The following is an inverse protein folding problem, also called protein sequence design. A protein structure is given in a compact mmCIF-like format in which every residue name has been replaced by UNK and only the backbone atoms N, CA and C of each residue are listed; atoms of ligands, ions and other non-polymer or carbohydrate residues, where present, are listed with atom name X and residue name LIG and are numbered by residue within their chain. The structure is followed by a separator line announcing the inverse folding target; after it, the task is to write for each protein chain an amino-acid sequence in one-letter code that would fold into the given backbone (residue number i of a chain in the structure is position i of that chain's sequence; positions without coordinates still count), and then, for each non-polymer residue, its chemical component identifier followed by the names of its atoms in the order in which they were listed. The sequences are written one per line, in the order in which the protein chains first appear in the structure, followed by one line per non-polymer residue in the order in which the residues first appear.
data_IF_799688913899
#
_entry.id   IF_799688913899
#
_cell.length_a   1.000
_cell.length_b   1.000
_cell.length_c   1.000
_cell.angle_alpha   90.00
_cell.angle_beta   90.00
_cell.angle_gamma   90.00
#
_symmetry.space_group_name_H-M   'P 1'
#
loop_
_entity.id
_entity.type
_entity.pdbx_description
1 polymer ?
#
# COMPACT_ATOMS: atom_id res chain seq x y z
N UNK A 1 -10.07 22.06 -0.12
CA UNK A 1 -10.83 21.41 1.05
C UNK A 1 -9.52 20.90 2.24
N UNK A 2 -9.86 21.11 3.86
CA UNK A 2 -9.84 21.59 5.35
C UNK A 2 -8.78 20.51 5.26
N UNK A 3 -7.76 20.76 5.59
CA UNK A 3 -6.74 19.51 6.45
C UNK A 3 -7.28 18.31 6.57
N UNK A 4 -7.24 17.18 5.42
CA UNK A 4 -7.14 15.98 5.84
C UNK A 4 -6.62 15.44 6.52
N UNK A 5 -7.18 14.19 7.71
CA UNK A 5 -6.19 13.25 8.57
C UNK A 5 -5.09 13.30 7.92
N UNK A 6 -3.98 13.52 7.86
CA UNK A 6 -2.66 13.04 7.31
C UNK A 6 -2.46 11.47 7.79
N UNK A 7 -2.78 11.44 8.84
CA UNK A 7 -3.11 10.24 9.18
C UNK A 7 -3.85 8.38 8.86
N UNK A 8 -4.77 9.17 8.16
CA UNK A 8 -5.15 7.91 7.30
C UNK A 8 -4.72 7.18 6.56
N UNK A 9 -4.66 5.71 6.94
CA UNK A 9 -3.53 4.64 6.03
C UNK A 9 -3.61 4.41 4.36
N UNK A 10 -5.16 4.74 4.02
CA UNK A 10 -6.03 4.63 2.59
C UNK A 10 -6.07 5.66 2.30
N UNK A 11 -5.65 6.69 1.68
CA UNK A 11 -5.42 7.45 0.52
C UNK A 11 -6.90 7.88 -0.45
N UNK A 12 -6.32 6.53 -1.21
CA UNK A 12 -7.79 5.81 -2.29
C UNK A 12 -9.22 5.75 -1.91
N UNK A 13 -9.38 5.27 -0.32
CA UNK A 13 -10.74 4.61 0.29
C UNK A 13 -11.11 5.39 1.56
N UNK A 14 -11.18 6.86 1.43
CA UNK A 14 -11.10 7.28 2.73
C UNK A 14 -12.32 7.60 3.40
N UNK A 15 -12.44 7.06 4.48
CA UNK A 15 -13.36 7.02 5.34
C UNK A 15 -12.78 8.29 6.99
N UNK A 16 -13.97 8.53 7.43
CA UNK A 16 -13.96 9.74 8.36
C UNK A 16 -14.47 8.58 9.82
N UNK A 17 -14.66 6.93 9.96
CA UNK A 17 -15.09 6.15 11.03
C UNK A 17 -13.77 5.32 11.06
N UNK A 18 -12.40 5.69 11.60
CA UNK A 18 -11.59 5.09 12.00
C UNK A 18 -10.84 5.24 13.51
N UNK A 19 -10.26 4.63 13.92
CA UNK A 19 -9.46 4.82 14.91
C UNK A 19 -7.74 3.88 14.73
N UNK A 20 -6.82 5.00 15.23
CA UNK A 20 -5.52 4.23 15.09
C UNK A 20 -4.98 3.49 16.71
N UNK A 21 -4.10 2.67 16.18
CA UNK A 21 -3.62 1.62 17.03
C UNK A 21 -2.41 2.24 17.13
N UNK A 22 -1.65 2.98 16.92
CA UNK A 22 -0.06 3.56 16.97
C UNK A 22 -0.12 4.00 18.31
N UNK A 23 1.20 4.00 19.04
CA UNK A 23 1.12 4.24 20.35
C UNK A 23 2.10 2.95 20.59
N UNK A 24 2.05 3.05 22.53
CA UNK A 24 2.36 2.12 23.09
C UNK A 24 1.80 0.67 23.25
N UNK A 25 2.35 -0.58 22.90
CA UNK A 25 1.76 -1.54 23.45
C UNK A 25 2.61 -2.47 24.19
N UNK A 26 1.70 -3.48 24.75
CA UNK A 26 2.85 -4.28 25.42
C UNK A 26 3.59 -5.56 24.69
N UNK A 27 4.89 -5.81 24.83
CA UNK A 27 5.91 -6.63 24.02
C UNK A 27 6.52 -7.43 24.83
N UNK A 28 6.96 -8.35 24.03
CA UNK A 28 7.74 -9.64 24.58
C UNK A 28 8.47 -9.76 23.60
N UNK A 29 9.87 -10.17 23.88
CA UNK A 29 10.55 -11.00 22.55
C UNK A 29 11.07 -12.49 22.67
N UNK A 30 10.81 -12.78 21.89
CA UNK A 30 10.58 -14.31 21.84
C UNK A 30 12.23 -15.14 21.10
N UNK A 31 13.38 -15.02 21.68
CA UNK A 31 13.92 -15.19 20.86
C UNK A 31 14.81 -16.79 20.60
N UNK A 32 13.87 -17.78 21.79
CA UNK A 32 14.00 -19.08 21.30
C UNK A 32 12.90 -19.67 21.15
N UNK A 33 11.64 -19.33 20.69
CA UNK A 33 10.33 -19.67 20.30
C UNK A 33 9.83 -20.41 21.16
N UNK A 34 9.94 -20.16 22.61
CA UNK A 34 9.14 -20.62 23.80
C UNK A 34 7.69 -21.19 23.76
N UNK A 35 6.75 -19.95 23.07
CA UNK A 35 5.34 -19.64 23.41
C UNK A 35 4.93 -19.98 22.01
N UNK A 36 3.96 -20.67 22.16
CA UNK A 36 3.02 -21.11 20.87
C UNK A 36 1.64 -19.98 20.77
N UNK A 37 1.15 -19.86 22.31
CA UNK A 37 -0.18 -19.30 22.39
C UNK A 37 -0.18 -17.82 23.89
N UNK A 38 -1.02 -17.24 23.29
CA UNK A 38 -1.07 -15.86 23.67
C UNK A 38 -1.27 -15.53 25.17
N UNK A 39 -1.70 -16.42 25.84
CA UNK A 39 -1.65 -17.26 27.04
C UNK A 39 -0.18 -17.79 28.06
N UNK A 40 0.29 -17.81 27.04
CA UNK A 40 2.10 -18.27 27.44
C UNK A 40 2.96 -17.23 27.39
N UNK A 41 2.63 -16.53 26.97
CA UNK A 41 2.96 -14.82 26.90
C UNK A 41 3.24 -14.47 28.49
N UNK A 42 4.92 -13.98 28.68
CA UNK A 42 5.01 -12.81 29.48
C UNK A 42 5.43 -11.45 29.28
N UNK A 43 4.20 -10.53 28.91
CA UNK A 43 4.60 -9.14 28.36
C UNK A 43 5.36 -8.53 29.45
N UNK A 44 6.68 -8.04 29.22
CA UNK A 44 7.52 -7.33 30.14
C UNK A 44 8.09 -6.33 29.74
N UNK A 45 7.60 -5.76 28.36
CA UNK A 45 7.96 -4.78 28.03
C UNK A 45 7.55 -3.63 27.43
N UNK A 46 7.68 -2.63 26.99
CA UNK A 46 6.80 -1.61 26.02
C UNK A 46 7.03 -1.20 25.03
N UNK A 47 6.79 -1.09 23.39
CA UNK A 47 6.97 -0.99 23.01
C UNK A 47 5.93 0.25 21.97
N UNK A 48 6.82 1.35 21.39
CA UNK A 48 6.07 2.08 20.38
C UNK A 48 5.84 1.76 18.91
N UNK A 49 4.36 1.11 18.61
CA UNK A 49 3.85 0.82 17.59
C UNK A 49 3.30 1.84 16.26
N UNK A 50 4.28 2.06 14.86
CA UNK A 50 4.48 1.08 13.86
C UNK A 50 6.22 0.69 14.26
N UNK A 51 6.60 1.46 14.89
CA UNK A 51 8.36 1.13 15.22
C UNK A 51 8.52 -0.42 15.46
N UNK A 52 9.58 -0.74 14.66
CA UNK A 52 10.57 -1.93 14.95
C UNK A 52 11.27 -1.78 16.00
N UNK A 53 11.35 -2.97 17.04
CA UNK A 53 11.89 -3.06 18.17
C UNK A 53 13.69 -2.99 17.76
N UNK A 54 14.08 -2.88 16.56
CA UNK A 54 15.35 -2.56 16.38
C UNK A 54 16.26 -0.58 15.88
N UNK A 55 14.78 -0.14 15.77
CA UNK A 55 14.88 0.94 15.76
C UNK A 55 14.66 1.83 17.27
N UNK A 56 15.21 3.22 17.09
CA UNK A 56 15.19 4.10 18.43
C UNK A 56 14.10 4.50 18.78
N UNK A 57 13.14 4.90 17.55
CA UNK A 57 11.61 5.33 18.07
C UNK A 57 10.79 4.42 18.68
N UNK A 58 11.16 2.71 18.45
CA UNK A 58 10.41 1.81 19.20
C UNK A 58 10.14 1.88 21.06
N UNK A 59 11.43 2.54 21.50
CA UNK A 59 11.82 2.46 22.54
C UNK A 59 12.48 1.48 22.90
N UNK A 60 12.59 0.50 22.33
CA UNK A 60 13.05 -0.87 22.88
C UNK A 60 15.07 -0.61 22.36
N UNK A 61 15.35 -0.52 21.13
CA UNK A 61 16.23 0.10 20.33
C UNK A 61 16.95 -1.59 20.76
N UNK A 62 16.89 -2.43 20.14
CA UNK A 62 17.41 -3.94 20.45
C UNK A 62 17.69 -4.16 18.78
N UNK A 63 18.89 -4.39 18.58
CA UNK A 63 19.31 -4.78 16.93
C UNK A 63 19.34 -6.36 16.90
N UNK A 64 19.17 -7.21 18.08
CA UNK A 64 19.86 -8.80 18.15
C UNK A 64 18.74 -8.87 17.51
N UNK A 65 18.90 -10.38 17.04
CA UNK A 65 17.77 -11.02 16.60
C UNK A 65 16.60 -11.69 17.26
N UNK A 66 15.47 -11.03 16.82
CA UNK A 66 13.92 -11.60 17.72
C UNK A 66 13.33 -11.89 16.40
N UNK A 67 13.49 -13.58 16.56
CA UNK A 67 12.82 -14.43 15.34
C UNK A 67 11.05 -14.52 15.71
N UNK A 68 10.91 -13.98 16.48
CA UNK A 68 9.45 -14.42 17.28
C UNK A 68 9.52 -12.88 18.25
N UNK A 69 8.44 -12.48 18.00
CA UNK A 69 8.00 -10.67 18.61
C UNK A 69 6.65 -10.96 19.33
N UNK A 70 6.24 -10.79 20.45
CA UNK A 70 4.65 -10.75 20.71
C UNK A 70 4.07 -8.85 21.09
N UNK A 71 3.02 -8.84 20.51
CA UNK A 71 2.92 -7.78 21.25
C UNK A 71 1.26 -8.04 21.40
N UNK A 72 0.84 -6.85 22.41
CA UNK A 72 -0.56 -6.92 23.18
C UNK A 72 -1.05 -5.48 23.26
N UNK A 73 -2.21 -4.87 22.57
CA UNK A 73 -2.59 -3.83 22.86
C UNK A 73 -4.37 -4.31 23.48
N UNK A 74 -4.54 -3.73 24.84
CA UNK A 74 -6.11 -2.96 24.64
C UNK A 74 -6.71 -2.48 24.48
N UNK A 75 -7.80 -2.14 23.24
CA UNK A 75 -8.54 -0.83 22.82
C UNK A 75 -10.31 -1.01 23.48
N UNK A 76 -10.03 0.09 23.89
CA UNK A 76 -11.97 0.55 24.33
C UNK A 76 -12.64 0.83 23.23
N UNK A 77 -13.67 0.20 23.10
CA UNK A 77 -14.65 0.09 21.58
C UNK A 77 -15.75 0.01 22.54
N UNK A 78 -16.94 1.76 21.47
CA UNK A 78 -18.05 1.61 21.47
C UNK A 78 -18.71 0.24 20.91
N UNK A 79 -20.00 -0.35 21.67
CA UNK A 79 -21.12 -0.96 20.81
C UNK A 79 -20.98 -0.76 19.47
N UNK A 80 -20.48 -1.24 18.13
CA UNK A 80 -20.98 -0.80 16.93
C UNK A 80 -21.83 -0.87 16.38
N UNK A 81 -22.19 0.32 15.28
CA UNK A 81 -23.36 0.60 15.07
C UNK A 81 -23.51 -0.69 13.50
N UNK A 82 -22.16 -1.32 13.41
CA UNK A 82 -22.32 -1.89 11.98
C UNK A 82 -20.84 -2.54 12.13
N UNK A 83 -20.26 -3.12 10.75
CA UNK A 83 -19.04 -4.08 10.82
C UNK A 83 -17.83 -3.23 11.05
N UNK A 84 -16.70 -4.04 12.41
CA UNK A 84 -15.22 -3.02 12.82
C UNK A 84 -14.33 -4.13 12.15
N UNK A 85 -12.74 -3.68 11.25
CA UNK A 85 -11.90 -4.40 11.11
C UNK A 85 -10.58 -3.93 11.75
N UNK A 86 -10.20 -4.56 11.61
CA UNK A 86 -9.05 -4.16 12.13
C UNK A 86 -7.66 -4.58 10.94
N UNK A 87 -7.11 -3.75 10.44
CA UNK A 87 -5.91 -3.70 9.49
C UNK A 87 -4.24 -3.31 10.22
N UNK A 88 -3.79 -3.92 9.70
CA UNK A 88 -2.04 -3.90 9.60
C UNK A 88 -1.54 -3.48 8.35
N UNK A 89 -0.72 -2.01 8.02
CA UNK A 89 -0.47 -1.61 7.11
C UNK A 89 0.65 -2.37 6.43
N UNK A 90 1.32 -3.10 7.00
CA UNK A 90 2.42 -4.47 7.34
C UNK A 90 3.66 -4.96 8.56
N UNK A 91 3.49 -6.39 8.55
CA UNK A 91 4.27 -6.88 9.30
C UNK A 91 5.02 -7.78 9.26
N UNK A 92 6.64 -7.52 9.10
CA UNK A 92 7.13 -8.28 8.89
C UNK A 92 7.91 -9.54 9.52
N UNK A 93 7.67 -10.94 9.35
CA UNK A 93 7.55 -11.44 8.01
C UNK A 93 6.12 -11.95 7.50
N UNK A 94 5.83 -12.84 9.03
CA UNK A 94 4.63 -13.62 9.29
C UNK A 94 3.66 -13.33 10.39
N UNK A 95 2.65 -13.44 10.81
CA UNK A 95 1.63 -12.53 11.42
C UNK A 95 0.78 -13.52 12.16
N UNK A 96 0.36 -13.80 12.95
CA UNK A 96 -0.63 -14.27 13.93
C UNK A 96 -1.42 -13.20 14.41
N UNK A 97 -2.30 -13.10 14.37
CA UNK A 97 -3.57 -12.10 15.38
C UNK A 97 -4.60 -12.94 16.01
N UNK A 98 -4.60 -12.51 17.45
CA UNK A 98 -5.79 -13.00 18.27
C UNK A 98 -6.69 -11.81 18.43
N UNK A 99 -7.35 -11.98 18.91
CA UNK A 99 -9.07 -10.79 19.51
C UNK A 99 -9.72 -11.59 20.50
N UNK A 100 -9.33 -11.20 21.77
CA UNK A 100 -10.14 -12.24 23.15
C UNK A 100 -10.40 -13.84 23.16
N UNK A 101 -9.02 -13.66 22.65
CA UNK A 101 -8.65 -15.60 22.68
C UNK A 101 -8.77 -15.95 21.66
N UNK A 102 -9.23 -15.70 20.09
CA UNK A 102 -9.61 -16.30 19.21
C UNK A 102 -8.60 -15.50 18.42
N UNK A 103 -8.02 -16.63 17.31
CA UNK A 103 -7.13 -16.67 16.50
C UNK A 103 -8.53 -15.50 15.58
N UNK A 104 -8.03 -14.47 14.81
CA UNK A 104 -8.81 -13.68 13.90
C UNK A 104 -8.30 -13.83 12.17
N UNK A 105 -6.88 -13.85 12.43
CA UNK A 105 -6.12 -14.24 11.00
C UNK A 105 -4.54 -14.10 11.01
N UNK A 106 -4.18 -15.01 9.89
CA UNK A 106 -2.79 -15.93 9.67
C UNK A 106 -2.41 -14.88 8.58
N UNK A 107 -1.24 -14.07 8.32
CA UNK A 107 -0.53 -13.60 7.33
C UNK A 107 0.63 -13.86 7.46
N UNK A 108 0.64 -13.70 5.95
CA UNK A 108 2.27 -13.97 5.54
C UNK A 108 2.77 -12.90 4.31
N UNK A 109 4.02 -12.52 4.60
CA UNK A 109 4.14 -11.42 3.79
C UNK A 109 4.79 -10.03 4.40
N UNK A 110 6.04 -9.32 4.00
CA UNK A 110 6.27 -8.33 4.82
C UNK A 110 6.09 -6.71 4.31
N UNK A 111 5.85 -6.76 3.31
CA UNK A 111 5.34 -5.18 2.78
C UNK A 111 4.33 -4.58 2.64
N UNK A 112 2.80 -5.89 2.30
CA UNK A 112 1.42 -5.39 2.03
C UNK A 112 0.97 -5.63 3.34
N UNK A 113 -0.49 -5.07 3.19
CA UNK A 113 -1.38 -4.82 4.30
C UNK A 113 -2.28 -5.86 4.33
N UNK A 114 -2.79 -6.57 5.54
CA UNK A 114 -4.19 -7.59 5.32
C UNK A 114 -4.65 -7.16 6.64
N UNK A 115 -6.12 -7.42 6.78
CA UNK A 115 -7.24 -7.26 7.41
C UNK A 115 -7.86 -8.28 7.87
N UNK A 116 -8.70 -7.96 9.25
CA UNK A 116 -9.80 -9.21 9.83
C UNK A 116 -10.86 -7.98 10.44
N UNK A 117 -11.94 -9.07 10.05
CA UNK A 117 -13.25 -8.46 10.30
C UNK A 117 -13.65 -8.82 12.07
N UNK A 118 -13.67 -7.80 12.82
CA UNK A 118 -13.69 -8.04 14.37
C UNK A 118 -15.55 -8.32 14.94
N UNK A 119 -16.43 -7.97 13.89
CA UNK A 119 -17.58 -7.51 14.63
C UNK A 119 -18.03 -8.69 15.06
N UNK A 120 -17.53 -9.85 15.19
CA UNK A 120 -18.57 -11.60 15.45
C UNK A 120 -17.71 -11.35 17.10
N UNK A 121 -16.46 -10.71 17.24
CA UNK A 121 -15.50 -10.88 18.77
C UNK A 121 -15.65 -9.79 19.91
N UNK A 122 -16.41 -9.17 19.26
CA UNK A 122 -16.93 -7.54 19.94
C UNK A 122 -17.82 -8.46 21.07
N UNK A 123 -17.57 -8.32 22.00
CA UNK A 123 -18.66 -8.35 23.01
C UNK A 123 -19.33 -7.00 23.58
N UNK A 124 -20.56 -7.20 23.94
CA UNK A 124 -21.24 -5.90 25.11
C UNK A 124 -21.06 -5.32 25.38
N UNK A 125 -20.10 -3.85 25.63
CA UNK A 125 -19.40 -3.16 26.19
C UNK A 125 -17.48 -3.24 26.46
N UNK A 126 -17.01 -4.56 25.25
CA UNK A 126 -15.98 -4.66 25.88
C UNK A 126 -14.86 -4.16 25.32
N UNK A 127 -13.63 -4.01 26.63
CA UNK A 127 -12.57 -3.71 25.92
C UNK A 127 -11.80 -4.85 25.32
N UNK A 128 -11.49 -4.75 23.74
CA UNK A 128 -10.78 -5.89 22.89
C UNK A 128 -9.09 -5.99 23.05
N UNK A 129 -8.93 -7.35 23.41
CA UNK A 129 -7.05 -7.17 23.57
C UNK A 129 -6.90 -8.05 22.56
N UNK A 130 -6.23 -7.13 21.68
CA UNK A 130 -5.49 -7.57 20.27
C UNK A 130 -3.90 -8.35 20.84
N UNK A 131 -3.81 -9.78 20.42
CA UNK A 131 -2.77 -9.84 20.24
C UNK A 131 -2.08 -10.30 18.63
N UNK A 132 -0.72 -9.80 18.72
CA UNK A 132 -0.01 -10.22 17.34
C UNK A 132 1.16 -11.04 17.62
N UNK A 133 1.73 -12.27 17.34
CA UNK A 133 2.83 -12.66 16.74
C UNK A 133 3.15 -12.08 15.56
N UNK A 134 4.71 -11.57 15.80
CA UNK A 134 5.52 -11.30 14.42
C UNK A 134 6.48 -12.09 14.42
N UNK A 135 6.88 -13.25 13.53
CA UNK A 135 8.12 -14.10 12.99
C UNK A 135 8.86 -13.67 12.03
N UNK A 136 9.89 -13.54 11.96
CA UNK A 136 10.85 -13.23 10.83
C UNK A 136 12.46 -13.88 11.12
N UNK A 137 12.57 -14.54 9.93
CA UNK A 137 14.22 -15.34 10.14
C UNK A 137 15.33 -14.76 9.30
N UNK A 138 15.73 -13.73 9.79
CA UNK A 138 17.06 -12.94 9.08
C UNK A 138 17.74 -13.70 8.09
N UNK A 139 17.93 -15.17 8.32
CA UNK A 139 18.46 -15.99 7.43
C UNK A 139 17.81 -16.42 5.89
N UNK A 140 16.39 -16.43 5.97
CA UNK A 140 15.61 -16.88 4.79
C UNK A 140 15.97 -15.78 3.81
N UNK A 141 16.98 -16.26 2.94
CA UNK A 141 17.49 -15.84 1.94
C UNK A 141 15.97 -15.76 0.87
N UNK A 142 15.10 -16.38 0.77
CA UNK A 142 14.16 -16.86 -0.36
C UNK A 142 13.24 -15.78 0.10
N UNK A 143 13.08 -15.09 1.40
CA UNK A 143 11.44 -14.36 1.40
C UNK A 143 12.48 -13.06 1.26
N UNK A 144 10.85 -12.40 0.13
CA UNK A 144 10.90 -10.50 0.13
C UNK A 144 11.50 -9.55 0.81
N UNK A 145 12.77 -9.31 0.88
CA UNK A 145 13.25 -8.25 2.18
C UNK A 145 13.69 -7.18 1.81
N UNK A 146 13.93 -7.40 0.79
CA UNK A 146 14.61 -6.23 -0.03
C UNK A 146 16.11 -5.54 0.79
N UNK A 147 16.40 -3.97 1.25
CA UNK A 147 18.00 -3.77 1.31
C UNK A 147 18.08 -4.63 2.84
N UNK A 148 16.88 -5.19 3.25
CA UNK A 148 17.41 -5.13 4.93
C UNK A 148 18.58 -6.21 4.81
N UNK A 149 19.48 -6.18 6.41
CA UNK A 149 20.78 -6.97 6.26
C UNK A 149 19.80 -8.10 7.16
N UNK A 150 20.74 -9.41 7.02
CA UNK A 150 20.91 -10.57 7.50
C UNK A 150 22.26 -10.47 8.48
N UNK A 151 22.90 -10.05 8.94
CA UNK A 151 23.84 -9.92 9.80
C UNK A 151 23.12 -8.84 10.60
N UNK A 152 24.12 -9.22 12.32
CA UNK A 152 23.57 -8.44 13.05
C UNK A 152 23.67 -6.94 13.00
N UNK A 153 24.82 -6.68 12.15
CA UNK A 153 25.02 -5.35 11.86
C UNK A 153 25.35 -4.72 10.42
N UNK A 154 24.97 -4.08 10.16
CA UNK A 154 24.68 -3.40 8.62
C UNK A 154 26.27 -3.32 8.15
N UNK A 155 25.94 -3.48 6.90
CA UNK A 155 27.21 -4.70 6.22
C UNK A 155 27.08 -3.78 5.14
N UNK A 156 27.98 -3.53 3.82
CA UNK A 156 28.37 -2.65 2.71
C UNK A 156 26.93 -1.68 2.23
N UNK A 157 25.99 -2.51 1.45
CA UNK A 157 24.80 -1.69 1.20
C UNK A 157 23.71 -2.01 1.65
N UNK A 158 24.08 -2.61 2.53
CA UNK A 158 22.88 -3.28 3.31
C UNK A 158 22.30 -2.59 4.68
N UNK A 159 20.99 -2.24 5.41
CA UNK A 159 20.08 -1.13 5.58
C UNK A 159 19.88 -2.20 7.19
N UNK A 160 19.68 -1.58 8.32
CA UNK A 160 19.11 -2.34 9.52
C UNK A 160 18.41 -2.82 9.11
N UNK A 161 17.76 -4.97 9.94
CA UNK A 161 16.49 -5.07 9.78
C UNK A 161 15.47 -4.65 10.34
N UNK A 162 14.43 -4.63 9.92
CA UNK A 162 13.24 -4.15 10.87
C UNK A 162 12.49 -5.64 10.40
N UNK A 163 11.54 -5.88 12.34
CA UNK A 163 10.90 -7.28 11.87
C UNK A 163 10.04 -6.61 13.37
N UNK A 164 8.72 -7.61 12.61
CA UNK A 164 7.36 -7.15 13.16
C UNK A 164 6.51 -5.91 12.57
N UNK A 165 5.90 -5.36 13.57
CA UNK A 165 4.79 -4.23 12.80
C UNK A 165 5.35 -3.33 12.27
N UNK A 166 5.69 -2.85 11.17
CA UNK A 166 6.70 -1.33 11.23
C UNK A 166 5.41 -0.57 9.81
N UNK A 167 4.14 -0.92 9.86
CA UNK A 167 3.34 -0.02 9.60
C UNK A 167 1.98 0.08 10.27
N UNK A 168 1.35 1.44 10.19
CA UNK A 168 0.29 1.69 10.77
C UNK A 168 -0.81 0.44 11.25
N UNK A 169 -1.20 0.17 12.38
CA UNK A 169 -2.58 -0.35 13.13
C UNK A 169 -3.37 0.89 13.12
N UNK A 170 -4.50 0.13 12.86
CA UNK A 170 -5.94 0.60 13.01
C UNK A 170 -7.14 -0.12 12.57
N UNK A 171 -8.69 0.14 13.11
CA UNK A 171 -9.66 0.47 13.32
C UNK A 171 -10.56 1.00 12.07
N UNK A 172 -10.96 0.53 11.65
CA UNK A 172 -12.10 0.99 10.62
C UNK A 172 -13.32 0.46 10.83
N UNK A 173 -14.55 0.96 10.74
CA UNK A 173 -16.09 1.32 11.32
C UNK A 173 -16.70 1.62 9.57
N UNK A 174 -17.62 0.39 9.74
CA UNK A 174 -18.30 0.46 8.39
C UNK A 174 -19.72 -0.01 8.45
N UNK A 175 -20.30 0.57 7.73
CA UNK A 175 -21.90 -0.05 7.91
C UNK A 175 -21.98 -1.59 7.48
N UNK A 176 -23.25 -2.51 7.12
CA UNK A 176 -23.30 -3.68 7.08
C UNK A 176 -23.06 -4.07 5.44
N UNK A 177 -23.38 -2.93 4.51
CA UNK A 177 -22.88 -2.82 3.18
C UNK A 177 -21.89 -1.40 2.62
N UNK A 178 -20.83 -2.01 2.32
CA UNK A 178 -19.65 -0.73 2.66
C UNK A 178 -18.90 -0.91 0.94
N UNK A 179 -18.65 0.52 0.31
CA UNK A 179 -17.20 0.13 0.02
C UNK A 179 -16.22 -0.74 0.51
N UNK A 180 -15.63 -1.36 -0.58
CA UNK A 180 -14.26 -2.10 0.13
C UNK A 180 -13.15 -1.79 -0.48
N UNK A 181 -13.43 -1.48 -2.02
CA UNK A 181 -12.49 -0.96 -2.83
C UNK A 181 -12.77 -0.01 -4.06
N UNK A 182 -11.97 1.05 -4.62
CA UNK A 182 -12.40 2.31 -5.43
C UNK A 182 -11.04 1.78 -6.01
N UNK A 183 -11.07 1.72 -7.20
CA UNK A 183 -9.82 1.96 -8.21
C UNK A 183 -10.13 2.81 -9.48
N UNK A 184 -9.28 3.45 -9.92
CA UNK A 184 -9.24 4.34 -10.79
C UNK A 184 -8.20 3.73 -12.39
N UNK A 185 -8.58 3.73 -13.90
CA UNK A 185 -8.28 4.04 -14.39
C UNK A 185 -8.15 5.21 -15.54
N UNK A 186 -7.23 5.92 -15.57
CA UNK A 186 -7.21 6.99 -16.85
C UNK A 186 -7.10 6.62 -18.02
N UNK A 187 -7.79 7.33 -19.45
CA UNK A 187 -7.83 6.72 -20.47
C UNK A 187 -7.45 8.36 -21.36
N UNK A 188 -6.67 8.96 -22.04
CA UNK A 188 -6.09 9.98 -22.27
C UNK A 188 -6.43 10.06 -23.72
N UNK A 189 -6.76 9.05 -24.34
CA UNK A 189 -7.28 9.24 -25.79
C UNK A 189 -8.84 9.38 -25.75
N UNK A 190 -9.55 8.71 -25.05
CA UNK A 190 -10.97 8.44 -24.84
C UNK A 190 -11.67 9.55 -23.78
N UNK A 191 -10.75 9.95 -23.32
CA UNK A 191 -10.89 11.61 -22.19
C UNK A 191 -12.18 10.73 -21.30
N UNK A 192 -11.38 9.63 -20.34
CA UNK A 192 -12.04 8.89 -19.39
C UNK A 192 -11.58 8.28 -18.00
N UNK A 193 -12.54 8.28 -17.12
CA UNK A 193 -11.72 7.42 -16.21
C UNK A 193 -12.98 6.30 -15.85
N UNK A 194 -12.29 5.51 -16.26
CA UNK A 194 -12.59 3.84 -15.94
C UNK A 194 -12.82 3.99 -14.09
N UNK A 195 -14.09 3.81 -13.36
CA UNK A 195 -13.86 3.21 -12.20
C UNK A 195 -14.41 1.79 -11.80
N UNK A 196 -13.56 1.11 -11.36
CA UNK A 196 -14.13 -0.20 -10.51
C UNK A 196 -14.39 -0.22 -9.66
N UNK A 197 -15.57 -0.18 -8.27
CA UNK A 197 -15.56 -0.42 -7.33
C UNK A 197 -16.15 -1.81 -6.94
N UNK A 198 -15.71 -2.10 -5.46
CA UNK A 198 -15.94 -3.31 -5.03
C UNK A 198 -16.59 -3.09 -3.92
N UNK A 199 -18.16 -3.73 -3.64
CA UNK A 199 -18.70 -3.40 -2.29
C UNK A 199 -18.67 -4.81 -1.81
N UNK A 200 -18.86 -5.01 -0.39
CA UNK A 200 -19.38 -5.80 0.45
C UNK A 200 -20.59 -6.14 1.15
N UNK A 201 -21.30 -6.72 1.76
CA UNK A 201 -21.96 -6.74 2.60
C UNK A 201 -23.27 -7.35 1.31
N UNK A 202 -24.61 -7.00 2.50
CA UNK A 202 -25.87 -7.26 2.09
C UNK A 202 -26.58 -6.06 0.90
N UNK A 203 -26.62 -6.38 -0.71
CA UNK A 203 -27.23 -5.53 -1.11
C UNK A 203 -28.49 -5.53 -1.53
N UNK A 204 -29.87 -4.77 -1.28
CA UNK A 204 -30.90 -5.02 -1.61
C UNK A 204 -31.53 -4.21 -3.34
N UNK A 205 -32.35 -4.77 -3.85
CA UNK A 205 -32.57 -4.43 -5.23
C UNK A 205 -32.79 -3.06 -5.03
N UNK A 206 -32.85 -1.66 -5.84
CA UNK A 206 -32.62 -0.98 -6.01
C UNK A 206 -31.36 0.13 -5.37
N UNK A 207 -30.67 -0.60 -4.70
CA UNK A 207 -29.10 0.11 -4.15
C UNK A 207 -28.68 0.79 -5.14
N UNK A 208 -27.58 1.61 -4.96
CA UNK A 208 -27.18 2.10 -6.01
C UNK A 208 -25.52 3.13 -5.68
N UNK A 209 -24.40 3.08 -6.45
CA UNK A 209 -23.73 3.99 -6.20
C UNK A 209 -23.58 5.26 -6.69
N UNK A 210 -23.62 6.25 -6.11
CA UNK A 210 -23.50 7.62 -6.89
C UNK A 210 -21.60 8.41 -7.05
N UNK A 211 -21.69 9.00 -7.77
CA UNK A 211 -20.03 9.29 -8.15
C UNK A 211 -20.05 10.87 -8.51
N UNK A 212 -19.37 10.96 -7.72
CA UNK A 212 -19.40 12.90 -7.74
C UNK A 212 -17.81 13.26 -8.12
N UNK A 213 -17.38 13.67 -9.16
CA UNK A 213 -15.79 13.93 -9.33
C UNK A 213 -16.08 15.56 -9.32
N UNK A 214 -14.40 16.34 -8.48
CA UNK A 214 -14.50 17.53 -8.70
C UNK A 214 -12.77 18.19 -8.93
N UNK A 215 -12.75 19.14 -9.51
CA UNK A 215 -11.73 19.65 -9.74
C UNK A 215 -11.73 20.92 -9.18
N UNK A 216 -10.48 21.16 -8.31
CA UNK A 216 -10.48 22.32 -7.56
C UNK A 216 -11.68 22.91 -7.11
N UNK A 217 -12.57 22.07 -5.95
CA UNK A 217 -13.47 21.95 -5.59
C UNK A 217 -14.84 22.73 -6.20
N UNK A 218 -14.93 22.77 -7.71
CA UNK A 218 -15.68 22.88 -8.57
C UNK A 218 -16.38 21.23 -8.76
N UNK A 219 -17.89 21.26 -9.47
CA UNK A 219 -18.06 19.44 -9.86
C UNK A 219 -17.39 19.68 -11.06
N UNK A 220 -17.22 18.26 -11.12
CA UNK A 220 -16.76 17.95 -12.59
C UNK A 220 -17.98 17.35 -13.37
N UNK A 221 -18.50 16.05 -12.63
CA UNK A 221 -19.17 15.39 -13.25
C UNK A 221 -20.00 14.75 -12.01
N UNK A 222 -21.35 14.51 -12.07
CA UNK A 222 -22.05 13.43 -10.89
C UNK A 222 -23.19 12.36 -12.19
N UNK A 223 -22.78 11.51 -11.60
CA UNK A 223 -23.60 10.37 -12.15
C UNK A 223 -24.01 8.96 -11.14
N UNK A 224 -25.15 8.30 -11.29
CA UNK A 224 -25.48 7.41 -10.32
C UNK A 224 -25.72 5.54 -10.54
N UNK A 225 -25.17 4.93 -10.18
CA UNK A 225 -25.10 3.39 -10.76
C UNK A 225 -26.24 2.67 -10.05
N UNK A 226 -26.87 1.71 -10.66
CA UNK A 226 -28.09 0.90 -9.73
C UNK A 226 -26.89 0.01 -9.98
N UNK A 227 -26.84 -0.59 -8.64
CA UNK A 227 -25.78 -2.37 -8.03
C UNK A 227 -26.67 -3.32 -8.62
N UNK A 228 -26.25 -4.34 -9.19
CA UNK A 228 -26.76 -5.40 -9.53
C UNK A 228 -25.84 -6.83 -8.84
N UNK A 229 -25.14 -6.20 -8.36
CA UNK A 229 -23.98 -7.35 -7.07
C UNK A 229 -22.83 -6.41 -6.73
N UNK A 230 -22.10 -7.04 -5.98
CA UNK A 230 -21.03 -6.63 -5.09
C UNK A 230 -19.41 -5.56 -5.95
N UNK A 231 -19.91 -6.08 -7.19
CA UNK A 231 -18.55 -5.30 -8.41
C UNK A 231 -19.52 -3.84 -9.31
N UNK A 232 -18.44 -2.77 -9.29
CA UNK A 232 -19.03 -2.05 -10.52
C UNK A 232 -18.15 -1.26 -11.03
N UNK A 233 -17.82 -1.69 -12.65
CA UNK A 233 -17.05 -1.62 -13.12
C UNK A 233 -18.22 -0.06 -14.61
N UNK A 234 -17.77 0.87 -14.44
CA UNK A 234 -17.99 2.32 -14.77
C UNK A 234 -17.01 2.78 -15.78
N UNK A 235 -17.35 3.02 -17.15
CA UNK A 235 -16.41 4.52 -17.86
C UNK A 235 -17.00 5.64 -17.37
N UNK A 236 -16.53 6.63 -16.94
CA UNK A 236 -17.01 8.62 -16.70
C UNK A 236 -16.42 9.25 -17.65
N UNK A 237 -16.72 9.33 -19.13
CA UNK A 237 -16.60 10.54 -20.08
C UNK A 237 -15.95 12.03 -19.19
N UNK A 238 -15.23 12.63 -19.03
CA UNK A 238 -15.40 13.78 -18.95
C UNK A 238 -15.36 15.50 -19.89
N UNK A 239 -15.84 15.40 -19.19
CA UNK A 239 -16.70 17.26 -20.53
C UNK A 239 -15.01 17.53 -21.00
N UNK A 240 -15.78 17.25 -22.50
CA UNK A 240 -14.65 17.92 -23.12
C UNK A 240 -15.07 18.83 -23.95
N UNK A 241 -14.12 19.95 -24.37
CA UNK A 241 -14.59 21.16 -24.64
C UNK A 241 -13.61 20.70 -26.17
N UNK A 242 -13.48 19.58 -26.65
CA UNK A 242 -13.10 19.84 -28.25
C UNK A 242 -11.90 20.60 -28.23
N UNK A 243 -11.12 21.13 -27.30
CA UNK A 243 -9.84 22.07 -27.16
C UNK A 243 -8.80 21.63 -26.69
N UNK A 244 -7.58 21.09 -27.24
CA UNK A 244 -6.44 20.57 -26.51
C UNK A 244 -6.10 20.89 -25.15
N UNK A 245 -6.04 22.43 -25.46
CA UNK A 245 -5.38 23.03 -23.97
C UNK A 245 -6.54 22.77 -22.73
N UNK A 246 -8.30 22.73 -23.24
CA UNK A 246 -8.69 22.34 -22.13
C UNK A 246 -8.88 21.79 -21.29
N UNK A 247 -8.65 20.17 -22.26
CA UNK A 247 -8.27 19.35 -21.58
C UNK A 247 -6.73 18.82 -21.02
N UNK A 248 -5.60 19.65 -21.25
CA UNK A 248 -4.71 20.10 -20.72
C UNK A 248 -4.68 20.43 -19.11
N UNK A 249 -5.74 21.29 -18.46
CA UNK A 249 -5.63 21.71 -17.84
C UNK A 249 -6.17 20.67 -16.44
N UNK A 250 -6.61 19.29 -16.86
CA UNK A 250 -6.92 17.91 -16.11
C UNK A 250 -5.70 17.41 -16.02
N UNK A 251 -4.99 17.48 -16.85
CA UNK A 251 -3.58 16.60 -16.83
C UNK A 251 -2.48 16.74 -16.09
N UNK A 252 -2.24 15.21 -15.37
CA UNK A 252 -1.51 15.29 -14.40
C UNK A 252 -0.02 15.52 -14.92
N UNK A 253 1.13 16.02 -13.95
CA UNK A 253 2.23 16.27 -14.41
C UNK A 253 3.09 16.35 -13.26
N UNK A 254 4.41 16.09 -13.18
CA UNK A 254 5.12 16.43 -12.15
C UNK A 254 5.52 18.26 -11.73
N UNK A 255 5.34 18.71 -12.80
CA UNK A 255 5.17 20.61 -12.87
C UNK A 255 3.75 20.86 -12.66
N UNK A 256 2.57 20.12 -12.82
CA UNK A 256 1.28 20.17 -13.05
C UNK A 256 0.20 18.82 -12.13
N UNK A 257 0.64 19.42 -11.22
CA UNK A 257 0.18 18.08 -10.40
C UNK A 257 -1.47 17.96 -9.85
N UNK A 258 -2.39 18.15 -11.24
CA UNK A 258 -3.52 18.38 -11.37
C UNK A 258 -4.24 16.74 -10.92
N UNK A 259 -5.10 16.84 -9.63
CA UNK A 259 -5.96 15.87 -9.20
C UNK A 259 -7.62 15.83 -9.36
N UNK A 260 -8.09 15.29 -10.07
CA UNK A 260 -9.80 14.91 -9.86
C UNK A 260 -10.30 14.49 -8.46
N UNK A 261 -10.45 15.10 -7.37
CA UNK A 261 -11.17 14.25 -6.23
C UNK A 261 -12.50 13.54 -6.57
N UNK A 262 -12.74 12.84 -5.48
CA UNK A 262 -13.89 11.34 -6.05
C UNK A 262 -14.81 11.30 -4.65
N UNK A 263 -15.69 11.35 -4.62
CA UNK A 263 -16.84 10.99 -3.72
C UNK A 263 -17.31 9.69 -4.45
N UNK A 264 -17.57 9.06 -3.19
CA UNK A 264 -18.64 7.57 -3.89
C UNK A 264 -19.10 7.60 -2.72
N UNK A 265 -20.52 7.56 -3.27
CA UNK A 265 -21.66 7.27 -1.87
C UNK A 265 -22.74 6.00 -2.49
N UNK A 266 -22.56 4.88 -1.57
CA UNK A 266 -23.61 4.29 -1.68
C UNK A 266 -25.12 4.13 -0.77
N UNK A 267 -25.93 4.35 -1.96
CA UNK A 267 -27.43 4.77 -1.76
C UNK A 267 -28.15 3.68 -1.58
N UNK A 268 -29.55 3.49 -0.58
CA UNK A 268 -30.47 2.85 -0.03
C UNK A 268 -31.47 3.11 -0.11
N UNK A 269 -32.33 3.35 -0.81
CA UNK A 269 -33.91 3.79 -0.95
C UNK A 269 -33.58 5.57 -1.12
N UNK A 270 -32.83 5.96 -1.67
CA UNK A 270 -32.14 7.56 -1.87
C UNK A 270 -31.35 8.13 -0.65
N UNK A 271 -31.00 7.39 -0.01
CA UNK A 271 -30.15 7.90 1.57
C UNK A 271 -28.89 7.05 1.70
N UNK A 272 -27.51 7.81 2.00
CA UNK A 272 -26.53 7.36 2.03
C UNK A 272 -26.04 6.14 2.96
N UNK A 273 -25.93 5.43 2.00
CA UNK A 273 -25.71 4.10 3.28
C UNK A 273 -23.96 4.56 3.46
N UNK A 274 -22.94 4.77 3.06
CA UNK A 274 -21.53 4.33 2.87
C UNK A 274 -21.26 5.65 1.94
N UNK A 275 -20.22 6.40 3.02
CA UNK A 275 -19.27 7.36 1.50
C UNK A 275 -18.15 7.39 1.86
N UNK A 276 -17.18 7.22 0.47
CA UNK A 276 -15.47 6.79 0.67
C UNK A 276 -15.07 8.07 0.20
N UNK A 277 -14.46 9.09 0.02
CA UNK A 277 -13.41 10.04 -0.43
C UNK A 277 -12.32 9.24 -1.02
N UNK A 278 -11.74 9.66 -1.89
CA UNK A 278 -10.80 9.17 -3.26
C UNK A 278 -10.31 10.34 -3.96
N UNK A 279 -9.74 9.78 -4.66
CA UNK A 279 -9.19 10.87 -6.07
C UNK A 279 -8.34 10.11 -7.43
N UNK A 280 -7.99 10.91 -7.97
CA UNK A 280 -7.97 10.01 -9.14
C UNK A 280 -6.70 11.15 -10.05
N UNK A 281 -6.24 10.95 -11.55
CA UNK A 281 -5.86 12.11 -12.21
C UNK A 281 -5.60 11.62 -13.71
N UNK A 282 -6.09 12.27 -14.94
CA UNK A 282 -5.60 11.80 -15.88
C UNK A 282 -4.47 12.24 -16.45
N UNK A 283 -3.66 10.99 -16.75
CA UNK A 283 -2.40 10.40 -16.88
C UNK A 283 -2.12 9.19 -17.96
N UNK A 284 -1.31 9.51 -19.06
CA UNK A 284 -1.04 8.42 -19.60
C UNK A 284 0.46 8.38 -19.65
N UNK A 285 1.53 7.03 -19.72
CA UNK A 285 2.52 6.92 -19.55
C UNK A 285 3.13 5.78 -21.00
N UNK A 286 4.04 6.07 -21.54
CA UNK A 286 4.35 5.27 -23.18
C UNK A 286 5.82 5.19 -23.35
N UNK A 287 6.29 4.06 -23.61
CA UNK A 287 7.88 3.97 -24.07
C UNK A 287 7.86 4.05 -25.82
N UNK A 288 8.42 4.91 -26.57
CA UNK A 288 8.04 5.23 -27.83
C UNK A 288 9.20 5.87 -28.33
N UNK A 289 9.63 5.54 -29.84
CA UNK A 289 10.86 6.08 -30.67
C UNK A 289 12.02 6.28 -29.63
N UNK A 290 12.42 5.63 -28.96
CA UNK A 290 13.77 5.05 -27.87
C UNK A 290 13.40 6.62 -26.68
N UNK A 291 11.79 7.19 -26.44
CA UNK A 291 11.43 7.94 -25.11
C UNK A 291 10.66 7.46 -24.49
N UNK A 292 11.02 7.93 -23.12
CA UNK A 292 9.90 7.74 -22.32
C UNK A 292 8.78 8.87 -22.92
N UNK A 293 7.06 8.43 -22.76
CA UNK A 293 6.11 9.88 -23.32
C UNK A 293 5.38 9.75 -22.11
N UNK A 294 4.88 11.14 -21.98
CA UNK A 294 4.32 11.54 -20.69
C UNK A 294 2.93 12.34 -21.32
N UNK A 295 1.95 12.06 -21.29
CA UNK A 295 0.61 12.71 -21.59
C UNK A 295 0.69 12.64 -23.13
N UNK A 296 1.43 11.88 -24.05
CA UNK A 296 1.88 12.30 -25.82
C UNK A 296 3.03 12.51 -25.70
N UNK A 297 3.40 13.58 -24.69
CA UNK A 297 5.06 14.00 -25.35
C UNK A 297 6.15 13.81 -24.70
N UNK A 298 7.61 13.58 -25.24
CA UNK A 298 8.95 13.36 -24.65
C UNK A 298 8.98 13.66 -23.56
N UNK A 299 9.35 13.28 -22.60
CA UNK A 299 9.81 13.76 -21.48
C UNK A 299 11.12 12.87 -20.45
N UNK A 300 11.52 13.67 -20.21
CA UNK A 300 12.86 13.58 -19.52
C UNK A 300 12.89 13.01 -17.75
N UNK A 301 13.12 11.85 -17.40
CA UNK A 301 13.22 11.63 -16.29
C UNK A 301 13.97 11.79 -15.43
N UNK A 302 14.04 12.85 -14.45
CA UNK A 302 15.82 13.48 -13.23
C UNK A 302 15.28 12.29 -12.37
N UNK A 303 15.46 10.90 -12.11
CA UNK A 303 15.27 10.21 -10.96
C UNK A 303 16.30 10.51 -9.55
N UNK A 304 16.14 10.07 -9.01
CA UNK A 304 16.60 9.78 -7.80
C UNK A 304 16.54 8.40 -7.16
N UNK A 305 17.49 7.32 -6.64
CA UNK A 305 17.27 6.13 -5.77
C UNK A 305 17.20 6.89 -4.65
N UNK A 306 16.09 6.15 -3.66
CA UNK A 306 15.00 6.53 -2.66
C UNK A 306 15.17 5.41 -1.62
N UNK A 307 16.21 4.77 -0.84
CA UNK A 307 16.06 3.87 0.26
C UNK A 307 14.45 3.74 0.98
N UNK A 308 14.21 4.42 1.55
CA UNK A 308 12.76 4.72 2.34
C UNK A 308 13.62 4.36 3.81
N UNK A 309 14.11 4.78 4.07
CA UNK A 309 15.05 4.52 5.96
C UNK A 309 15.32 5.46 6.26
N UNK A 310 14.81 5.35 7.47
CA UNK A 310 14.76 6.64 8.50
C UNK A 310 15.52 6.51 9.50
N UNK A 311 16.56 7.55 9.91
CA UNK A 311 17.43 7.38 10.89
C UNK A 311 16.97 6.31 12.23
N UNK A 312 15.93 7.31 13.00
CA UNK A 312 15.29 6.88 14.18
C UNK A 312 14.11 5.69 14.13
N UNK A 313 13.59 5.38 12.45
CA UNK A 313 12.49 4.52 12.37
C UNK A 313 12.59 3.79 12.13
N UNK A 314 13.54 3.44 11.05
CA UNK A 314 13.82 2.04 10.27
C UNK A 314 13.03 1.90 9.02
N UNK A 315 12.85 1.00 8.41
CA UNK A 315 11.53 1.69 7.54
C UNK A 315 10.10 2.15 7.88
N UNK A 316 10.02 2.68 9.26
CA UNK A 316 8.84 3.47 9.15
C UNK A 316 9.05 5.16 9.78
N UNK A 317 8.37 5.56 8.94
CA UNK A 317 7.79 7.61 8.71
C UNK A 317 6.79 7.70 9.30
N UNK A 318 6.54 8.98 9.93
CA UNK A 318 5.60 9.65 10.04
C UNK A 318 5.31 10.57 8.99
N UNK A 319 2.97 10.49 8.99
CA UNK A 319 2.95 11.35 7.63
C UNK A 319 3.56 12.62 7.02
N UNK A 320 4.04 12.86 8.01
CA UNK A 320 4.67 14.55 7.40
C UNK A 320 6.17 14.37 7.16
N UNK A 321 7.20 12.82 7.54
CA UNK A 321 8.33 12.89 7.49
C UNK A 321 8.29 12.39 5.70
N UNK A 322 7.08 11.39 5.40
CA UNK A 322 6.79 11.13 3.64
C UNK A 322 6.29 12.33 3.29
N UNK A 323 5.82 13.22 3.48
CA UNK A 323 5.78 14.65 2.68
C UNK A 323 6.73 15.26 2.99
N UNK A 324 7.55 15.57 3.61
CA UNK A 324 9.13 16.34 3.48
C UNK A 324 10.38 15.39 2.63
N UNK A 325 10.24 14.34 2.93
CA UNK A 325 10.72 13.66 1.70
C UNK A 325 10.37 13.82 0.32
N UNK A 326 9.16 13.98 -0.26
CA UNK A 326 8.89 14.37 -1.61
C UNK A 326 8.87 15.85 -1.61
N UNK A 327 8.86 16.45 -0.97
CA UNK A 327 9.01 18.43 -0.88
C UNK A 327 11.00 18.44 -1.20
N UNK A 328 11.66 17.87 -0.71
CA UNK A 328 13.14 17.63 -0.49
C UNK A 328 13.48 17.25 -2.21
N UNK A 329 12.76 15.96 -2.02
CA UNK A 329 13.16 15.41 -3.28
C UNK A 329 13.11 16.56 -4.40
N UNK A 330 11.88 17.19 -4.71
CA UNK A 330 11.35 18.01 -5.46
C UNK A 330 12.28 19.30 -5.69
N UNK A 331 12.92 19.58 -4.54
CA UNK A 331 13.62 21.45 -4.53
C UNK A 331 15.21 20.69 -4.41
N UNK A 332 15.76 19.32 -5.09
CA UNK A 332 16.98 19.09 -5.52
C UNK A 332 16.86 18.88 -6.53
N UNK A 333 15.45 19.34 -7.87
CA UNK A 333 15.31 19.21 -9.04
C UNK A 333 15.07 17.75 -9.41
N UNK A 334 14.89 17.11 -9.08
CA UNK A 334 14.24 15.57 -9.41
C UNK A 334 12.81 15.66 -9.86
N UNK A 335 12.33 14.65 -10.66
CA UNK A 335 10.68 14.77 -11.07
C UNK A 335 10.31 13.51 -10.97
N UNK A 336 11.21 12.63 -10.07
CA UNK A 336 11.09 11.14 -9.68
C UNK A 336 12.10 10.68 -9.02
N UNK A 337 11.53 9.74 -8.05
CA UNK A 337 12.27 8.55 -7.68
C UNK A 337 12.44 7.24 -7.83
N UNK A 338 13.01 6.31 -7.74
CA UNK A 338 13.33 4.50 -7.58
C UNK A 338 13.18 4.66 -6.36
N UNK A 339 11.85 3.95 -5.86
CA UNK A 339 11.90 3.91 -4.33
C UNK A 339 12.28 2.13 -4.25
N UNK A 340 13.40 2.13 -3.99
CA UNK A 340 14.13 1.23 -3.89
C UNK A 340 14.84 0.20 -2.60
N UNK A 341 14.44 -0.69 -2.43
CA UNK A 341 13.65 -1.64 -2.62
C UNK A 341 12.68 -2.12 -1.53
N UNK A 342 11.29 -1.50 -1.33
CA UNK A 342 10.27 -1.11 -0.45
C UNK A 342 8.86 -0.79 -1.38
N UNK A 343 8.05 -1.41 -0.65
CA UNK A 343 7.10 -1.46 -0.91
C UNK A 343 6.26 -0.60 0.30
N UNK A 344 6.12 1.51 -0.47
CA UNK A 344 6.18 2.18 0.65
C UNK A 344 4.78 2.08 1.38
N UNK A 345 5.08 3.31 2.02
CA UNK A 345 3.29 3.23 3.01
C UNK A 345 2.55 4.45 1.73
N UNK A 346 1.25 3.43 1.62
CA UNK A 346 0.07 4.72 0.42
C UNK A 346 0.06 6.07 0.95
N UNK A 347 0.22 6.57 2.08
CA UNK A 347 0.57 7.98 1.99
C UNK A 347 1.85 8.83 1.99
N UNK A 348 2.87 8.27 1.24
CA UNK A 348 4.13 8.59 0.19
C UNK A 348 3.13 8.51 -1.19
N UNK A 349 3.24 7.58 -1.56
CA UNK A 349 2.33 7.86 -3.00
C UNK A 349 1.02 8.60 -2.88
N UNK A 350 0.60 9.28 -1.94
CA UNK A 350 -0.55 10.49 -2.05
C UNK A 350 0.37 11.41 -2.13
N UNK A 351 1.58 11.79 -1.36
CA UNK A 351 1.82 12.70 -1.76
C UNK A 351 2.73 13.04 -2.87
N UNK A 352 3.06 11.73 -3.49
CA UNK A 352 4.00 12.38 -4.70
C UNK A 352 2.49 12.81 -5.88
N UNK A 353 1.52 12.02 -5.43
CA UNK A 353 0.41 12.48 -6.28
C UNK A 353 0.22 14.00 -5.92
N UNK A 354 0.24 14.44 -4.64
CA UNK A 354 -0.11 15.95 -4.37
C UNK A 354 0.36 16.86 -4.68
N UNK A 355 2.05 16.46 -4.77
CA UNK A 355 2.98 17.43 -4.86
C UNK A 355 3.66 17.61 -6.51
N UNK A 356 3.48 16.34 -6.93
CA UNK A 356 3.91 16.18 -8.36
C UNK A 356 5.21 15.41 -8.42
N UNK A 357 5.33 14.59 -7.91
CA UNK A 357 6.76 13.45 -8.35
C UNK A 357 6.45 12.26 -8.66
N UNK A 358 7.24 11.48 -9.53
CA UNK A 358 7.06 10.55 -10.47
C UNK A 358 7.65 8.98 -9.54
N UNK A 359 6.94 8.26 -9.29
CA UNK A 359 7.34 6.94 -8.92
C UNK A 359 7.37 5.78 -9.65
N UNK A 360 9.16 4.83 -9.56
CA UNK A 360 8.75 3.94 -9.85
C UNK A 360 8.86 2.60 -8.88
N UNK A 361 7.85 1.93 -8.78
CA UNK A 361 7.84 1.52 -7.43
C UNK A 361 8.35 -0.03 -7.59
N UNK A 362 9.01 -0.70 -6.76
CA UNK A 362 10.09 -1.89 -6.90
C UNK A 362 9.57 -2.86 -5.83
N UNK A 363 9.53 -4.17 -6.44
CA UNK A 363 9.62 -5.23 -5.28
C UNK A 363 10.78 -5.06 -4.33
N UNK A 364 10.66 -5.79 -2.91
CA UNK A 364 11.58 -5.99 -2.31
C UNK A 364 12.26 -7.39 -2.77
N UNK A 365 13.57 -7.19 -2.80
CA UNK A 365 13.87 -8.60 -3.46
C UNK A 365 14.13 -9.34 -2.68
N UNK A 366 14.21 -10.87 -2.73
CA UNK A 366 14.62 -12.42 -2.13
C UNK A 366 16.42 -12.54 -2.72
N UNK A 367 16.73 -13.09 -2.05
CA UNK A 367 18.35 -13.36 -2.81
C UNK A 367 18.45 -15.05 -2.69
N UNK A 368 17.89 -15.58 -2.60
CA UNK A 368 17.82 -17.30 -2.73
C UNK A 368 16.54 -17.66 -3.90
N UNK A 369 16.47 -18.09 -5.18
CA UNK A 369 15.80 -18.69 -6.12
C UNK A 369 15.42 -20.31 -5.11
N UNK A 370 14.00 -20.43 -4.40
CA UNK A 370 13.21 -21.32 -4.25
C UNK A 370 11.59 -21.27 -5.08
N UNK A 371 10.92 -22.38 -4.83
CA UNK A 371 9.45 -22.28 -5.00
C UNK A 371 9.01 -21.55 -4.36
N UNK A 372 9.41 -21.47 -2.83
CA UNK A 372 9.28 -20.34 -1.68
C UNK A 372 8.80 -19.27 -2.17
N UNK A 373 10.26 -18.71 -2.84
CA UNK A 373 10.32 -17.35 -3.39
C UNK A 373 9.44 -16.83 -4.27
N UNK A 374 9.37 -17.91 -5.40
CA UNK A 374 8.41 -18.11 -6.76
C UNK A 374 7.61 -17.33 -6.11
N UNK A 375 6.32 -18.18 -5.14
CA UNK A 375 4.98 -18.37 -4.63
C UNK A 375 4.81 -16.67 -3.61
N UNK A 376 5.94 -16.17 -3.05
CA UNK A 376 6.02 -15.29 -1.59
C UNK A 376 6.08 -14.35 -2.60
N UNK A 377 6.95 -13.90 -3.70
CA UNK A 377 7.30 -12.63 -4.76
C UNK A 377 5.90 -12.38 -6.02
N UNK A 378 5.42 -13.40 -6.28
CA UNK A 378 3.98 -13.45 -6.78
C UNK A 378 3.15 -13.15 -6.10
N UNK A 379 2.60 -13.34 -5.16
CA UNK A 379 1.47 -13.29 -4.05
C UNK A 379 1.48 -11.77 -3.41
N UNK A 380 3.35 -11.49 -3.42
CA UNK A 380 3.03 -9.77 -2.21
C UNK A 380 3.48 -8.54 -3.63
N UNK A 381 3.94 -9.51 -4.70
CA UNK A 381 3.95 -8.33 -5.94
C UNK A 381 2.33 -8.23 -6.35
N UNK A 382 1.65 -9.03 -6.48
CA UNK A 382 0.40 -8.54 -7.17
C UNK A 382 -0.45 -7.76 -6.29
N UNK A 383 -0.30 -8.15 -4.48
CA UNK A 383 -0.48 -7.26 -3.63
C UNK A 383 -0.51 -5.81 -3.84
N UNK A 384 0.76 -5.66 -3.94
CA UNK A 384 1.37 -4.49 -3.83
C UNK A 384 0.58 -3.55 -5.28
N UNK A 385 0.62 -4.16 -6.80
CA UNK A 385 0.38 -3.58 -7.71
C UNK A 385 -1.07 -3.28 -7.76
N UNK A 386 -2.10 -4.17 -7.01
CA UNK A 386 -3.24 -4.28 -6.67
C UNK A 386 -3.66 -2.58 -5.93
N UNK A 387 -2.97 -2.99 -4.78
CA UNK A 387 -3.14 -1.56 -4.12
C UNK A 387 -2.74 -0.58 -4.78
N UNK A 388 -1.85 -0.36 -5.23
CA UNK A 388 -0.83 1.04 -5.71
C UNK A 388 -1.43 1.83 -6.95
N UNK A 389 -1.96 0.55 -8.13
CA UNK A 389 -2.71 1.01 -9.47
C UNK A 389 -3.37 1.96 -9.31
N UNK A 390 -4.24 2.77 -8.27
CA UNK A 390 -4.83 3.86 -8.66
C UNK A 390 -3.61 4.68 -8.32
N UNK A 391 -3.01 5.11 -7.50
CA UNK A 391 -1.85 6.39 -7.76
C UNK A 391 -1.06 6.88 -9.31
N UNK A 392 -1.84 7.61 -9.47
CA UNK A 392 -1.37 8.14 -10.95
C UNK A 392 0.73 8.95 -10.55
N UNK A 393 1.38 8.86 -9.75
CA UNK A 393 2.33 9.06 -9.48
C UNK A 393 3.37 7.68 -9.96
N UNK A 394 2.78 6.56 -10.01
CA UNK A 394 3.61 5.66 -10.57
C UNK A 394 3.75 5.40 -11.89
N UNK A 395 4.66 5.54 -12.33
CA UNK A 395 4.69 5.13 -13.83
C UNK A 395 5.76 3.94 -14.42
N UNK A 396 5.92 3.81 -13.45
CA UNK A 396 7.02 2.39 -14.14
C UNK A 396 6.62 1.01 -12.25
N UNK A 397 6.60 -0.40 -13.21
CA UNK A 397 6.66 -1.52 -12.41
C UNK A 397 8.02 -1.61 -12.46
N UNK A 398 8.35 -2.12 -11.54
CA UNK A 398 9.83 -2.92 -11.33
C UNK A 398 9.68 -3.86 -10.17
N UNK A 399 9.62 -5.58 -10.83
CA UNK A 399 9.45 -6.40 -9.92
C UNK A 399 10.56 -7.28 -9.47
N UNK A 400 11.86 -7.07 -10.37
CA UNK A 400 12.99 -7.77 -10.26
C UNK A 400 14.10 -6.29 -10.29
N UNK A 401 15.31 -6.57 -9.74
CA UNK A 401 16.53 -5.53 -9.49
C UNK A 401 17.60 -6.45 -9.52
N UNK A 402 18.77 -6.15 -10.34
CA UNK A 402 20.31 -6.33 -10.27
C UNK A 402 20.21 -8.44 -10.73
N UNK A 403 18.91 -8.88 -10.64
CA UNK A 403 18.47 -10.71 -10.98
C UNK A 403 19.04 -10.79 -9.27
N UNK A 404 18.65 -10.28 -8.37
CA UNK A 404 18.99 -10.39 -7.04
C UNK A 404 17.66 -11.48 -6.70
N UNK A 405 17.93 -12.75 -6.15
CA UNK A 405 16.75 -14.07 -6.27
C UNK A 405 16.90 -14.67 -7.69
N UNK A 406 17.70 -14.40 -9.08
CA UNK A 406 17.71 -14.75 -10.11
C UNK A 406 18.89 -15.10 -10.59
N UNK A 407 19.26 -16.54 -10.39
CA UNK A 407 20.81 -16.77 -10.56
C UNK A 407 20.64 -17.47 -12.00
N UNK A 408 21.99 -16.98 -12.83
CA UNK A 408 22.54 -16.71 -14.15
C UNK A 408 21.13 -16.53 -14.72
N UNK A 409 20.30 -15.42 -14.63
CA UNK A 409 19.75 -14.92 -15.46
C UNK A 409 19.38 -15.28 -17.66
N UNK A 410 20.81 -14.88 -17.57
CA UNK A 410 20.78 -15.11 -19.36
C UNK A 410 20.71 -16.65 -19.91
N UNK A 411 21.27 -17.59 -18.68
CA UNK A 411 20.97 -18.69 -19.36
C UNK A 411 20.54 -20.21 -18.15
N UNK A 412 19.78 -19.53 -17.51
CA UNK A 412 18.76 -20.38 -16.61
C UNK A 412 17.46 -20.29 -17.15
N UNK A 413 16.93 -21.14 -17.43
CA UNK A 413 15.44 -21.08 -18.59
C UNK A 413 14.24 -21.26 -17.10
N UNK A 414 14.81 -21.36 -15.64
CA UNK A 414 14.05 -21.52 -14.95
C UNK A 414 13.79 -20.13 -14.32
N UNK A 415 14.95 -19.27 -13.73
CA UNK A 415 14.32 -18.17 -13.26
C UNK A 415 14.01 -17.05 -14.83
N UNK A 416 14.47 -17.55 -16.06
CA UNK A 416 13.73 -16.49 -17.13
C UNK A 416 11.71 -16.52 -16.97
N UNK A 417 12.16 -17.67 -16.92
CA UNK A 417 10.66 -18.53 -17.37
C UNK A 417 9.81 -17.34 -15.96
N UNK A 418 10.58 -17.64 -14.91
CA UNK A 418 9.62 -16.79 -13.74
C UNK A 418 10.04 -15.33 -13.96
N UNK A 419 10.59 -14.77 -14.31
CA UNK A 419 11.01 -13.00 -14.72
C UNK A 419 9.90 -13.02 -15.70
N UNK A 420 9.98 -13.20 -16.65
CA UNK A 420 9.12 -13.51 -17.98
C UNK A 420 7.34 -13.54 -17.36
N UNK A 421 7.07 -14.39 -16.62
CA UNK A 421 5.54 -14.57 -16.18
C UNK A 421 5.39 -13.56 -15.26
N UNK A 422 6.49 -12.90 -14.35
CA UNK A 422 5.65 -12.05 -13.29
C UNK A 422 5.47 -10.82 -14.35
N UNK A 423 6.69 -10.79 -15.09
CA UNK A 423 6.43 -8.95 -16.33
C UNK A 423 5.15 -9.44 -16.89
N UNK A 424 4.45 -10.51 -17.48
CA UNK A 424 3.36 -10.50 -18.08
C UNK A 424 1.99 -10.63 -16.76
N UNK A 425 2.07 -11.09 -15.67
CA UNK A 425 1.26 -10.84 -14.83
C UNK A 425 1.00 -9.48 -14.69
N UNK A 426 2.27 -8.65 -14.23
CA UNK A 426 1.88 -7.36 -13.64
C UNK A 426 1.23 -6.35 -14.81
N UNK A 427 1.57 -6.81 -16.80
CA UNK A 427 0.97 -5.97 -17.75
C UNK A 427 -0.77 -6.53 -17.61
N UNK A 428 -1.03 -7.52 -17.09
CA UNK A 428 -2.31 -8.14 -17.02
C UNK A 428 -2.99 -7.57 -15.72
N UNK A 429 -2.22 -7.49 -14.60
CA UNK A 429 -3.18 -6.51 -13.34
C UNK A 429 -2.85 -4.90 -13.79
N UNK A 430 -1.90 -4.62 -14.15
CA UNK A 430 -2.06 -2.76 -14.77
C UNK A 430 -1.70 -2.58 -15.99
N UNK A 431 -2.28 -2.88 -17.17
CA UNK A 431 -1.90 -2.61 -18.73
C UNK A 431 -1.59 -0.67 -18.88
N UNK A 432 -1.69 -0.16 -17.75
CA UNK A 432 -1.68 1.55 -18.24
C UNK A 432 0.13 2.11 -17.82
N UNK A 433 0.57 1.58 -17.41
CA UNK A 433 2.05 1.55 -17.32
C UNK A 433 3.07 0.83 -17.43
N UNK A 434 4.06 1.44 -17.96
CA UNK A 434 5.49 0.65 -18.17
C UNK A 434 6.13 -0.57 -16.99
N UNK A 435 6.38 -1.42 -17.65
CA UNK A 435 7.38 -2.69 -16.62
C UNK A 435 8.48 -2.57 -16.92
N UNK A 436 9.50 -2.62 -16.20
CA UNK A 436 10.55 -2.88 -16.20
C UNK A 436 10.90 -4.23 -15.73
N UNK A 437 11.52 -5.49 -16.14
CA UNK A 437 11.60 -7.04 -16.05
C UNK A 437 12.19 -6.92 -14.86
N UNK A 438 13.76 -6.99 -15.42
CA UNK A 438 14.61 -6.61 -14.39
C UNK A 438 15.65 -5.73 -14.15
N UNK A 439 15.75 -4.83 -13.19
CA UNK A 439 16.31 -3.75 -13.78
C UNK A 439 17.63 -3.85 -13.38
N UNK A 440 18.65 -3.08 -14.24
CA UNK A 440 20.44 -3.57 -13.84
C UNK A 440 20.84 -4.58 -14.52
N UNK A 441 21.79 -4.90 -15.12
CA UNK A 441 23.12 -5.54 -15.74
C UNK A 441 22.55 -6.57 -16.57
N UNK A 442 21.01 -7.03 -16.79
CA UNK A 442 20.68 -7.99 -17.72
C UNK A 442 19.33 -8.16 -17.82
N UNK A 443 18.83 -8.08 -18.73
CA UNK A 443 17.10 -8.10 -19.16
C UNK A 443 16.99 -8.52 -20.03
N UNK A 444 15.67 -9.73 -20.16
CA UNK A 444 15.28 -10.67 -20.99
C UNK A 444 14.70 -10.38 -22.33
#
# INVERSE_FOLDING_TARGET
MNALSLDYPRPQCRRPSWQSLNGSWDCALDPQRLWDAPAEVHFDREITVPYAPETPRSGLHDPHFHPVIWYRRRVSLAPPAGRVFLHFGAVDYSAQVWVNDGLAVRHTGGHTPFSTELTSLIRDGAELTVVVRAEDDPLALDQPRGKQDWKLQPHSIWYPRTTGIWQTVWLEHTPATFIRRVDWTANLEEFSLTLDLEIDGPLQPGDAARVELFTRGEPLLEDAYRLQNGSLRRTLHLPDGGLYDVRRELFWSPEHPELIDARITLLRDHAPLDTVESYTAMRAVRFEHGAFILNGLPYRMRLVLDQGYWPEGGLSATAEELRRDVILTKRLGFNGVRKHQKIEDPRFLYWCDVLGLMVWEEMPSAYRFSQRMVEAVTAEWLEAVNRDRSHPCIVVWVPFNESWGLPDLPINPQTRAFCRALYQLTKAADPTRLVVDNDGWKHL
#
